data_IF_808768836106
#
_entry.id   IF_808768836106
#
_cell.length_a   1.000
_cell.length_b   1.000
_cell.length_c   1.000
_cell.angle_alpha   90.00
_cell.angle_beta   90.00
_cell.angle_gamma   90.00
#
_symmetry.space_group_name_H-M   'P 1'
#
loop_
_entity.id
_entity.type
_entity.pdbx_description
1 polymer ?
#
# COMPACT_ATOMS: atom_id res chain seq x y z
N UNK A 1 1.91 -29.13 57.60
CA UNK A 1 1.37 -27.94 56.64
C UNK A 1 2.90 -27.65 55.56
N UNK A 2 2.37 -27.84 54.24
CA UNK A 2 3.29 -27.79 53.03
C UNK A 2 2.88 -26.20 52.66
N UNK A 3 3.32 -25.92 52.06
CA UNK A 3 3.33 -24.95 50.65
C UNK A 3 3.96 -25.96 49.48
N UNK A 4 3.15 -25.48 48.67
CA UNK A 4 3.24 -26.36 47.12
C UNK A 4 3.92 -25.28 46.25
N UNK A 5 5.43 -25.74 45.91
CA UNK A 5 6.44 -24.68 44.85
C UNK A 5 5.83 -25.81 43.30
N UNK A 6 4.63 -24.60 43.22
CA UNK A 6 4.57 -25.13 41.37
C UNK A 6 6.11 -24.97 41.08
N UNK A 7 6.82 -25.86 40.63
CA UNK A 7 7.55 -25.63 39.03
C UNK A 7 7.12 -24.87 37.65
N UNK A 8 7.09 -24.05 37.37
CA UNK A 8 7.37 -23.70 35.89
C UNK A 8 8.41 -23.65 35.35
N UNK A 9 8.29 -24.98 35.00
CA UNK A 9 9.14 -25.51 33.66
C UNK A 9 9.34 -24.64 32.70
N UNK A 10 9.69 -23.64 32.71
CA UNK A 10 10.40 -22.92 31.18
C UNK A 10 11.51 -23.84 30.57
N UNK A 11 10.67 -24.55 29.55
CA UNK A 11 11.41 -25.67 29.03
C UNK A 11 12.63 -24.48 27.92
N UNK A 12 14.09 -24.43 28.73
CA UNK A 12 15.09 -23.61 28.29
C UNK A 12 15.43 -25.08 27.12
N UNK A 13 15.04 -24.41 25.48
CA UNK A 13 15.64 -25.30 24.12
C UNK A 13 16.72 -25.47 24.57
N UNK A 14 17.17 -26.62 24.71
CA UNK A 14 18.40 -27.12 24.76
C UNK A 14 19.66 -27.00 23.27
N UNK A 15 20.61 -27.27 22.94
CA UNK A 15 20.91 -27.76 21.90
C UNK A 15 20.91 -29.01 21.60
N UNK A 16 20.39 -29.95 22.48
CA UNK A 16 20.46 -31.16 22.38
C UNK A 16 18.73 -31.79 21.93
N UNK A 17 18.03 -30.27 22.24
CA UNK A 17 16.66 -30.64 22.02
C UNK A 17 16.11 -30.71 20.51
N UNK A 18 17.50 -30.33 19.63
CA UNK A 18 16.81 -29.61 18.36
C UNK A 18 17.13 -31.04 17.47
N UNK A 19 15.89 -31.40 16.74
CA UNK A 19 15.20 -32.47 15.92
C UNK A 19 15.91 -32.16 14.64
N UNK A 20 16.94 -33.03 14.16
CA UNK A 20 17.73 -32.67 12.98
C UNK A 20 17.04 -33.15 12.06
N UNK A 21 16.43 -34.18 12.34
CA UNK A 21 15.25 -34.61 10.90
C UNK A 21 14.36 -33.60 10.12
N UNK A 22 14.07 -32.70 10.98
CA UNK A 22 13.52 -31.55 10.53
C UNK A 22 14.10 -30.68 9.33
N UNK A 23 15.56 -30.37 9.58
CA UNK A 23 16.70 -29.60 9.02
C UNK A 23 17.31 -30.66 7.95
N UNK A 24 17.11 -31.49 7.79
CA UNK A 24 17.61 -32.82 6.85
C UNK A 24 16.77 -32.99 5.69
N UNK A 25 15.58 -32.66 5.29
CA UNK A 25 14.47 -33.03 4.54
C UNK A 25 14.93 -31.53 3.03
N UNK A 26 15.00 -32.25 2.13
CA UNK A 26 15.22 -31.44 0.44
C UNK A 26 13.47 -31.01 0.37
N UNK A 27 12.48 -30.87 1.29
CA UNK A 27 11.39 -30.76 1.15
C UNK A 27 11.28 -28.98 1.13
N UNK A 28 10.39 -28.11 0.27
CA UNK A 28 10.30 -26.82 0.27
C UNK A 28 9.56 -26.82 1.49
N UNK A 29 9.82 -25.80 2.43
CA UNK A 29 9.16 -24.95 3.44
C UNK A 29 7.44 -25.10 3.10
N UNK A 30 6.31 -25.89 3.79
CA UNK A 30 4.58 -25.09 3.64
C UNK A 30 4.57 -24.21 2.99
N UNK A 31 4.80 -22.85 3.90
CA UNK A 31 5.25 -21.25 3.13
C UNK A 31 5.76 -20.92 1.22
N UNK A 32 6.68 -21.46 1.30
CA UNK A 32 7.37 -21.66 0.10
C UNK A 32 6.47 -22.70 -1.18
N UNK A 33 5.75 -23.89 -0.63
CA UNK A 33 5.08 -24.87 -1.37
C UNK A 33 3.22 -23.57 -2.05
N UNK A 34 3.21 -23.12 -0.62
CA UNK A 34 1.85 -22.33 -0.60
C UNK A 34 1.97 -21.30 -2.01
N UNK A 35 3.19 -20.54 -1.47
CA UNK A 35 3.16 -19.54 -2.80
C UNK A 35 3.40 -19.73 -4.54
N UNK A 36 4.09 -20.99 -4.52
CA UNK A 36 4.36 -21.48 -5.52
C UNK A 36 3.04 -21.97 -6.28
N UNK A 37 1.90 -22.54 -5.37
CA UNK A 37 0.84 -22.96 -5.80
C UNK A 37 -0.05 -21.46 -6.31
N UNK A 38 0.09 -20.79 -5.47
CA UNK A 38 -0.70 -19.61 -5.34
C UNK A 38 -0.26 -18.85 -6.60
N UNK A 39 0.95 -17.92 -6.85
CA UNK A 39 1.59 -17.78 -7.94
C UNK A 39 1.06 -18.49 -9.40
N UNK A 40 1.75 -19.57 -9.69
CA UNK A 40 0.89 -20.89 -10.42
C UNK A 40 -0.49 -20.71 -10.85
N UNK A 41 -1.37 -20.53 -9.67
CA UNK A 41 -2.83 -20.34 -9.62
C UNK A 41 -3.26 -18.96 -10.76
N UNK A 42 -2.41 -17.75 -9.64
CA UNK A 42 -2.30 -16.52 -10.09
C UNK A 42 -2.00 -16.08 -11.80
N UNK A 43 -1.01 -16.85 -12.37
CA UNK A 43 -0.27 -17.34 -13.19
C UNK A 43 -1.49 -17.93 -14.62
N UNK A 44 -1.94 -18.53 -14.20
CA UNK A 44 -3.21 -19.38 -14.89
C UNK A 44 -4.28 -18.20 -14.96
N UNK A 45 -4.69 -17.79 -13.60
CA UNK A 45 -5.80 -17.02 -13.92
C UNK A 45 -5.61 -15.67 -14.77
N UNK A 46 -4.35 -14.94 -14.77
CA UNK A 46 -4.26 -14.19 -15.96
C UNK A 46 -3.97 -14.77 -17.19
N UNK A 47 -3.35 -15.93 -17.97
CA UNK A 47 -3.25 -16.16 -19.04
C UNK A 47 -4.88 -16.81 -19.39
N UNK A 48 -5.89 -17.12 -18.50
CA UNK A 48 -6.79 -17.23 -18.93
C UNK A 48 -8.28 -15.81 -19.41
N UNK A 49 -7.48 -15.23 -18.73
CA UNK A 49 -8.26 -13.58 -18.74
C UNK A 49 -7.85 -13.26 -20.06
N UNK A 50 -6.37 -13.76 -20.48
CA UNK A 50 -5.72 -12.72 -21.47
C UNK A 50 -6.26 -13.74 -22.80
N UNK A 51 -6.36 -15.68 -23.00
CA UNK A 51 -6.76 -16.20 -23.70
C UNK A 51 -7.91 -16.48 -24.32
N UNK A 52 -9.04 -16.41 -22.96
CA UNK A 52 -10.20 -17.43 -23.03
C UNK A 52 -11.51 -16.43 -23.26
N UNK A 53 -11.13 -15.11 -22.08
CA UNK A 53 -12.36 -14.38 -21.88
C UNK A 53 -12.16 -13.07 -22.44
N UNK A 54 -13.68 -12.96 -23.24
CA UNK A 54 -13.40 -10.98 -23.45
C UNK A 54 -13.69 -10.24 -22.76
N UNK A 55 -14.41 -11.26 -21.28
CA UNK A 55 -14.28 -10.03 -20.33
C UNK A 55 -13.46 -10.00 -18.90
N UNK A 56 -12.27 -9.24 -19.27
CA UNK A 56 -11.07 -9.20 -19.00
C UNK A 56 -11.22 -8.61 -16.95
N UNK A 57 -11.58 -9.66 -16.84
CA UNK A 57 -11.39 -9.50 -14.67
C UNK A 57 -10.50 -8.61 -14.07
N UNK A 58 -9.34 -9.33 -14.65
CA UNK A 58 -7.71 -9.18 -14.85
C UNK A 58 -7.38 -7.74 -15.47
N UNK A 59 -8.03 -7.00 -15.90
CA UNK A 59 -7.49 -6.21 -17.24
C UNK A 59 -7.67 -4.84 -16.50
N UNK A 60 -6.57 -4.01 -16.93
CA UNK A 60 -5.85 -2.75 -16.52
C UNK A 60 -4.49 -3.07 -14.92
N UNK A 61 -5.26 -2.62 -13.90
CA UNK A 61 -4.23 -2.39 -12.90
C UNK A 61 -4.81 -3.70 -11.48
N UNK A 62 -5.89 -4.47 -12.01
CA UNK A 62 -6.47 -5.53 -11.29
C UNK A 62 -5.81 -6.13 -11.05
N UNK A 63 -4.98 -6.92 -12.05
CA UNK A 63 -4.02 -8.15 -11.90
C UNK A 63 -2.44 -7.69 -10.76
N UNK A 64 -1.99 -6.72 -11.36
CA UNK A 64 -0.82 -5.67 -10.23
C UNK A 64 -1.78 -5.61 -8.88
N UNK A 65 -2.73 -5.39 -8.30
CA UNK A 65 -3.18 -5.32 -6.94
C UNK A 65 -3.31 -6.85 -6.76
N UNK A 66 -4.28 -7.72 -7.63
CA UNK A 66 -4.28 -8.59 -6.63
C UNK A 66 -2.45 -9.41 -6.84
N UNK A 67 -1.56 -9.64 -7.58
CA UNK A 67 -0.08 -9.99 -6.97
C UNK A 67 0.73 -9.32 -5.98
N UNK A 68 -0.05 -7.85 -5.83
CA UNK A 68 0.77 -7.53 -4.42
C UNK A 68 -0.09 -7.80 -3.26
N UNK A 69 -1.80 -7.82 -3.58
CA UNK A 69 -2.06 -8.70 -2.14
C UNK A 69 -1.75 -10.39 -2.08
N UNK A 70 -1.24 -10.72 -3.03
CA UNK A 70 -0.92 -11.90 -2.51
C UNK A 70 0.95 -11.68 -2.01
N UNK A 71 1.49 -11.31 -2.66
CA UNK A 71 2.96 -11.05 -2.17
C UNK A 71 2.32 -10.50 -0.80
N UNK A 72 1.87 -9.02 -0.11
CA UNK A 72 1.49 -9.19 1.24
C UNK A 72 1.25 -10.01 1.96
N UNK A 73 0.22 -11.11 1.61
CA UNK A 73 0.23 -12.72 2.39
C UNK A 73 1.33 -13.17 2.51
N UNK A 74 1.70 -13.61 1.70
CA UNK A 74 3.12 -14.63 1.98
C UNK A 74 3.91 -13.93 2.70
N UNK A 75 4.42 -12.63 2.51
CA UNK A 75 5.89 -11.70 3.39
C UNK A 75 5.45 -10.82 3.91
N UNK A 76 4.12 -10.72 4.74
CA UNK A 76 3.66 -9.77 5.61
C UNK A 76 3.16 -10.57 6.47
N UNK A 77 1.60 -11.02 6.02
CA UNK A 77 0.61 -11.61 7.00
C UNK A 77 1.05 -13.14 7.04
N UNK A 78 1.40 -13.86 6.84
CA UNK A 78 1.77 -14.96 7.21
C UNK A 78 3.18 -15.15 7.96
N UNK A 79 4.65 -14.72 7.73
CA UNK A 79 5.14 -14.26 9.19
C UNK A 79 4.85 -13.71 10.50
N UNK A 80 3.93 -12.71 10.14
CA UNK A 80 3.32 -12.42 11.20
C UNK A 80 2.38 -13.05 12.02
N UNK A 81 1.53 -13.90 11.08
CA UNK A 81 0.79 -15.18 11.98
C UNK A 81 1.21 -16.27 12.68
N UNK A 82 2.94 -16.86 11.92
CA UNK A 82 3.55 -17.78 12.12
C UNK A 82 4.73 -17.66 14.05
N UNK A 83 4.72 -15.71 13.38
CA UNK A 83 5.70 -15.51 15.12
C UNK A 83 4.82 -15.44 15.70
N UNK A 84 3.64 -15.94 16.11
CA UNK A 84 3.15 -14.76 17.15
C UNK A 84 3.50 -14.15 18.50
N UNK A 85 5.16 -14.66 18.89
CA UNK A 85 5.75 -13.75 20.26
C UNK A 85 6.36 -12.99 19.28
N UNK A 86 6.91 -12.63 18.11
CA UNK A 86 7.55 -11.50 17.84
C UNK A 86 6.62 -10.81 17.24
N UNK A 87 5.31 -10.87 16.84
CA UNK A 87 3.99 -10.00 16.60
C UNK A 87 3.62 -9.11 17.74
N UNK A 88 3.80 -10.14 18.70
CA UNK A 88 2.67 -9.70 20.23
C UNK A 88 3.91 -8.49 20.49
N UNK A 89 5.30 -8.81 20.35
CA UNK A 89 6.45 -7.85 21.06
C UNK A 89 6.14 -6.18 20.23
N UNK A 90 6.31 -6.61 19.01
CA UNK A 90 5.88 -5.35 17.80
C UNK A 90 4.92 -4.57 18.31
N UNK A 91 3.49 -5.56 18.29
CA UNK A 91 2.10 -4.87 18.80
C UNK A 91 2.03 -4.14 20.03
N UNK A 92 2.66 -4.49 20.81
CA UNK A 92 2.90 -4.07 22.44
C UNK A 92 3.51 -2.81 22.80
N UNK A 93 4.23 -2.59 21.40
CA UNK A 93 5.13 -1.33 21.46
C UNK A 93 4.09 -0.22 20.07
N UNK A 94 3.92 -1.01 19.05
CA UNK A 94 3.39 -0.52 18.12
C UNK A 94 1.93 0.60 19.02
N UNK A 95 1.25 -0.39 20.03
CA UNK A 95 -0.11 0.28 21.09
C UNK A 95 0.04 1.30 21.77
N UNK A 96 1.22 1.72 21.89
CA UNK A 96 1.81 2.91 23.05
C UNK A 96 1.22 4.07 22.27
N UNK A 97 1.27 4.28 21.12
CA UNK A 97 1.10 5.11 20.33
C UNK A 97 -0.50 5.09 19.69
N UNK A 98 -1.89 5.88 20.63
CA UNK A 98 -3.32 5.85 20.22
C UNK A 98 -3.40 6.10 19.30
N UNK A 99 -3.05 7.14 17.90
CA UNK A 99 -3.31 7.96 17.08
C UNK A 99 -2.85 6.75 16.16
N UNK A 100 -1.96 6.63 16.29
CA UNK A 100 -1.55 4.84 15.24
C UNK A 100 -2.66 3.81 15.28
N UNK A 101 -3.00 3.55 16.26
CA UNK A 101 -3.65 2.44 16.57
C UNK A 101 -5.55 2.46 15.87
N UNK A 102 -5.91 3.69 16.25
CA UNK A 102 -6.83 4.02 15.49
C UNK A 102 -6.48 4.39 14.09
N UNK A 103 -5.47 4.86 13.54
CA UNK A 103 -5.18 5.11 11.96
C UNK A 103 -5.03 4.05 11.38
N UNK A 104 -4.44 2.51 12.26
CA UNK A 104 -4.10 1.44 11.50
C UNK A 104 -5.82 0.52 11.22
N UNK A 105 -6.48 0.86 12.40
CA UNK A 105 -8.06 0.18 12.28
C UNK A 105 -8.44 1.23 11.16
N UNK A 106 -8.17 2.16 10.67
CA UNK A 106 -9.15 3.67 9.91
C UNK A 106 -8.43 2.95 8.47
N UNK A 107 -7.10 2.09 8.31
CA UNK A 107 -6.89 1.75 6.93
C UNK A 107 -7.11 0.47 6.97
N UNK A 108 -7.74 -0.26 7.88
CA UNK A 108 -7.59 -1.76 7.64
C UNK A 108 -9.20 -1.80 7.14
N UNK A 109 -10.43 -0.38 7.40
CA UNK A 109 -11.15 -0.20 6.64
C UNK A 109 -11.28 -0.04 5.65
N UNK A 110 -10.58 0.96 5.20
CA UNK A 110 -10.30 1.48 3.76
C UNK A 110 -9.97 0.68 2.72
N UNK A 111 -8.72 -0.39 3.46
CA UNK A 111 -8.54 -2.03 2.91
C UNK A 111 -9.76 -2.58 2.71
N UNK A 112 -10.14 -2.93 3.39
CA UNK A 112 -11.81 -3.94 3.49
C UNK A 112 -12.33 -3.53 2.55
N UNK A 113 -13.39 -2.26 2.98
CA UNK A 113 -14.15 -1.65 2.00
C UNK A 113 -13.77 -1.05 0.33
N UNK A 114 -12.02 -0.67 0.48
CA UNK A 114 -11.91 -0.37 -1.08
C UNK A 114 -11.20 -1.72 -1.98
N UNK A 115 -11.01 -2.96 -1.05
CA UNK A 115 -11.17 -4.57 -1.95
C UNK A 115 -12.18 -5.11 -2.17
N UNK A 116 -13.34 -5.46 -1.09
CA UNK A 116 -14.23 -5.92 -1.20
C UNK A 116 -15.50 -5.20 -1.84
N UNK A 117 -15.46 -3.53 -1.54
CA UNK A 117 -16.80 -2.96 -2.08
C UNK A 117 -17.10 -2.95 -3.32
N UNK A 118 -16.18 -3.21 -4.18
CA UNK A 118 -16.48 -3.05 -5.78
C UNK A 118 -16.83 -4.53 -6.05
N UNK A 119 -17.03 -5.05 -5.39
CA UNK A 119 -17.41 -6.76 -5.29
C UNK A 119 -18.91 -6.97 -5.38
N UNK A 120 -19.47 -6.19 -4.25
CA UNK A 120 -20.67 -5.94 -4.19
C UNK A 120 -21.51 -4.96 -4.56
N UNK A 121 -20.73 -3.63 -4.79
CA UNK A 121 -21.47 -2.25 -5.38
C UNK A 121 -20.79 -2.58 -6.87
N UNK A 122 -22.27 -1.78 -7.62
CA UNK A 122 -21.81 -1.57 -9.38
C UNK A 122 -21.26 -0.35 -9.37
N UNK A 123 -20.75 -0.14 -10.34
CA UNK A 123 -20.00 0.93 -10.51
C UNK A 123 -20.56 2.44 -10.32
N UNK A 124 -19.80 3.69 -10.39
CA UNK A 124 -21.04 4.46 -10.05
C UNK A 124 -21.21 4.98 -11.54
N UNK A 125 -22.54 4.47 -11.77
CA UNK A 125 -23.18 5.22 -13.30
C UNK A 125 -23.76 6.70 -13.10
N UNK A 126 -23.94 7.09 -14.61
CA UNK A 126 -24.27 8.61 -14.82
C UNK A 126 -25.49 8.63 -14.18
N UNK A 127 -26.75 9.96 -13.60
CA UNK A 127 -27.40 10.22 -13.69
C UNK A 127 -27.69 11.41 -13.56
N UNK A 128 -27.91 12.12 -14.89
CA UNK A 128 -28.33 13.39 -14.92
C UNK A 128 -29.44 14.08 -14.18
N UNK A 129 -30.27 13.27 -13.70
CA UNK A 129 -31.71 13.78 -13.32
C UNK A 129 -31.54 14.00 -11.71
N UNK A 130 -30.56 12.83 -11.00
CA UNK A 130 -30.00 13.17 -9.81
C UNK A 130 -28.94 14.04 -9.20
N UNK A 131 -28.76 14.89 -10.12
CA UNK A 131 -27.77 15.75 -10.43
C UNK A 131 -27.83 16.81 -8.65
N UNK A 132 -26.45 16.76 -8.08
CA UNK A 132 -26.75 17.98 -7.30
C UNK A 132 -27.65 17.51 -6.14
N UNK A 133 -28.22 16.33 -5.57
CA UNK A 133 -28.93 15.80 -4.74
C UNK A 133 -27.95 15.68 -3.10
N UNK A 134 -28.30 16.62 -2.01
CA UNK A 134 -27.51 16.79 -0.82
C UNK A 134 -27.42 15.67 -0.15
N UNK A 135 -26.31 15.22 0.78
CA UNK A 135 -26.45 14.52 1.66
C UNK A 135 -27.71 14.32 2.27
N UNK A 136 -27.88 12.88 3.34
CA UNK A 136 -28.59 12.89 4.01
C UNK A 136 -28.37 13.74 5.30
N UNK A 137 -29.82 14.53 6.12
CA UNK A 137 -29.82 15.61 7.10
C UNK A 137 -29.18 16.92 6.95
N UNK A 138 -29.01 16.78 5.09
CA UNK A 138 -28.56 18.28 4.67
C UNK A 138 -29.89 18.60 3.64
N UNK A 139 -30.06 20.08 3.49
CA UNK A 139 -31.03 20.46 2.31
C UNK A 139 -30.56 21.69 1.66
N UNK A 140 -30.84 22.00 0.52
CA UNK A 140 -30.81 23.03 -0.49
C UNK A 140 -32.06 23.25 -1.43
N UNK A 141 -31.65 24.81 -1.78
CA UNK A 141 -32.61 25.14 -2.66
C UNK A 141 -33.40 23.91 -3.57
N UNK A 142 -34.50 24.35 -3.51
CA UNK A 142 -35.11 22.86 -4.58
C UNK A 142 -34.86 23.54 -5.93
N UNK A 143 -33.99 24.88 -6.60
CA UNK A 143 -33.47 25.17 -7.72
C UNK A 143 -32.33 24.47 -7.56
N UNK A 144 -31.52 24.00 -6.81
CA UNK A 144 -29.66 23.33 -7.41
C UNK A 144 -30.34 22.15 -7.68
N UNK A 145 -30.76 21.01 -7.53
CA UNK A 145 -31.16 19.92 -8.32
C UNK A 145 -31.94 19.91 -9.46
N UNK A 146 -31.53 18.93 -10.35
CA UNK A 146 -31.96 18.65 -11.81
C UNK A 146 -33.66 18.26 -11.36
N UNK A 147 -34.02 17.51 -10.51
CA UNK A 147 -35.09 16.72 -9.82
C UNK A 147 -34.16 16.31 -8.19
N UNK A 148 -35.54 16.67 -7.19
CA UNK A 148 -35.08 16.32 -5.87
C UNK A 148 -35.59 14.94 -5.76
N UNK A 149 -34.83 14.04 -5.66
CA UNK A 149 -34.94 12.76 -5.29
C UNK A 149 -35.76 12.54 -4.02
N UNK A 150 -35.26 13.41 -2.64
CA UNK A 150 -35.92 13.08 -1.15
C UNK A 150 -37.46 13.86 -1.63
N UNK A 151 -37.29 14.28 -0.23
CA UNK A 151 -38.85 14.99 0.42
C UNK A 151 -38.69 16.76 -0.16
N UNK A 152 -39.70 17.23 -0.76
CA UNK A 152 -39.11 18.98 -1.06
C UNK A 152 -40.67 18.71 -0.03
N UNK A 153 -39.75 20.19 0.88
CA UNK A 153 -40.55 21.23 2.22
C UNK A 153 -40.20 22.17 1.86
N UNK A 154 -41.10 23.48 1.37
CA UNK A 154 -40.59 24.78 1.88
C UNK A 154 -39.92 25.35 0.82
N UNK A 155 -39.64 24.70 -0.37
CA UNK A 155 -39.38 25.24 -1.64
C UNK A 155 -37.09 24.43 -1.36
N UNK A 156 -37.63 23.68 -0.56
CA UNK A 156 -35.78 22.88 -0.29
C UNK A 156 -36.19 21.65 -0.82
N UNK A 157 -35.38 21.45 -1.07
CA UNK A 157 -34.80 19.95 -1.51
C UNK A 157 -34.07 19.16 -0.32
N UNK A 158 -34.93 17.86 0.48
CA UNK A 158 -34.23 17.60 1.52
C UNK A 158 -33.26 15.76 0.82
N UNK A 159 -32.01 15.62 1.46
CA UNK A 159 -31.16 15.02 1.41
C UNK A 159 -31.54 13.00 1.64
N UNK A 160 -31.35 12.24 0.62
CA UNK A 160 -32.21 10.76 0.72
C UNK A 160 -31.24 9.91 1.16
N UNK A 161 -31.45 8.27 1.70
CA UNK A 161 -31.09 7.01 1.74
C UNK A 161 -30.73 6.33 0.78
N UNK A 162 -31.15 6.72 -0.21
CA UNK A 162 -30.81 6.30 -1.80
C UNK A 162 -29.33 7.29 -1.97
N UNK A 163 -28.95 8.27 -1.71
CA UNK A 163 -28.15 9.10 -1.91
C UNK A 163 -27.25 9.39 -0.63
N UNK A 164 -26.53 8.15 0.44
CA UNK A 164 -26.49 8.99 1.84
C UNK A 164 -25.51 9.95 2.14
N UNK A 165 -24.61 10.69 1.17
CA UNK A 165 -23.55 11.39 0.86
C UNK A 165 -23.95 12.62 0.00
N UNK A 166 -25.01 12.24 -0.67
CA UNK A 166 -25.12 13.21 -2.22
C UNK A 166 -24.70 12.79 -3.40
N UNK A 167 -25.07 13.64 -4.40
CA UNK A 167 -24.37 13.70 -5.44
C UNK A 167 -23.59 14.36 -5.91
N UNK A 168 -22.47 13.94 -7.22
CA UNK A 168 -22.31 14.87 -7.73
C UNK A 168 -22.68 15.77 -8.91
N UNK A 169 -22.25 16.68 -9.98
CA UNK A 169 -23.08 17.29 -10.50
C UNK A 169 -23.71 16.75 -12.02
N UNK A 170 -22.85 15.53 -12.40
CA UNK A 170 -23.46 14.23 -13.33
C UNK A 170 -24.33 13.20 -12.44
N UNK A 171 -24.73 13.47 -11.68
CA UNK A 171 -25.53 12.60 -10.58
C UNK A 171 -25.26 11.36 -9.89
N UNK A 172 -23.80 10.85 -10.17
CA UNK A 172 -22.77 9.63 -9.58
C UNK A 172 -23.19 10.04 -7.82
N UNK A 173 -23.61 9.32 -6.96
CA UNK A 173 -23.53 8.97 -5.42
C UNK A 173 -22.29 8.87 -5.17
N UNK A 174 -21.87 10.11 -4.44
CA UNK A 174 -20.42 10.11 -3.77
C UNK A 174 -20.21 9.21 -2.81
N UNK A 175 -21.36 8.12 -1.97
CA UNK A 175 -21.01 6.68 -1.57
C UNK A 175 -20.17 6.16 -2.00
N UNK A 176 -20.75 5.70 -3.34
CA UNK A 176 -20.24 4.74 -4.41
C UNK A 176 -18.77 5.07 -4.70
N UNK A 177 -18.91 6.49 -5.17
CA UNK A 177 -17.44 7.43 -5.87
C UNK A 177 -16.23 7.12 -4.32
N UNK A 178 -17.01 7.67 -3.14
CA UNK A 178 -16.08 7.38 -2.18
C UNK A 178 -14.95 5.76 -1.70
N UNK A 179 -15.76 4.87 -2.32
CA UNK A 179 -15.74 2.96 -1.91
C UNK A 179 -14.51 3.01 -3.08
N UNK A 180 -14.96 3.11 -4.33
CA UNK A 180 -14.29 3.22 -5.44
C UNK A 180 -12.75 4.04 -5.35
N UNK A 181 -13.28 5.50 -4.77
CA UNK A 181 -11.77 6.19 -4.56
C UNK A 181 -10.70 5.47 -3.53
N UNK A 182 -11.67 4.46 -2.84
CA UNK A 182 -10.66 3.98 -1.91
C UNK A 182 -9.78 2.95 -2.33
N UNK A 183 -9.90 1.99 -3.38
CA UNK A 183 -9.47 0.91 -4.50
C UNK A 183 -8.90 1.80 -5.00
N UNK A 184 -8.83 2.58 -5.54
CA UNK A 184 -7.77 3.86 -6.45
C UNK A 184 -6.45 3.89 -5.39
N UNK A 185 -6.87 4.56 -4.09
CA UNK A 185 -5.68 5.10 -3.32
C UNK A 185 -4.90 3.51 -2.82
N UNK A 186 -5.63 2.33 -2.39
CA UNK A 186 -4.63 1.27 -2.24
C UNK A 186 -4.40 0.48 -3.03
N UNK A 187 -4.28 0.50 -4.57
CA UNK A 187 -4.11 -0.01 -5.92
C UNK A 187 -2.46 1.10 -5.89
N UNK A 188 -2.64 2.23 -5.87
CA UNK A 188 -2.22 3.36 -6.37
C UNK A 188 -0.50 2.96 -4.74
N UNK A 189 -1.22 3.57 -3.68
CA UNK A 189 -0.38 3.29 -3.20
C UNK A 189 0.70 1.90 -2.50
N UNK A 190 0.02 0.26 -2.75
CA UNK A 190 0.36 -0.61 -2.52
C UNK A 190 1.28 -1.29 -3.69
N UNK A 191 1.06 -1.25 -4.68
CA UNK A 191 1.54 -1.62 -5.95
C UNK A 191 2.72 -0.55 -6.50
N UNK A 192 2.43 0.83 -6.66
CA UNK A 192 4.07 1.49 -6.64
C UNK A 192 4.53 1.01 -5.66
N UNK A 193 4.29 1.38 -3.97
CA UNK A 193 5.30 0.67 -3.00
C UNK A 193 6.17 -0.46 -3.13
N UNK A 194 5.25 -1.25 -3.76
CA UNK A 194 6.16 -2.92 -4.03
C UNK A 194 7.02 -2.84 -4.91
N UNK A 195 6.80 -2.16 -5.68
CA UNK A 195 7.79 -2.09 -7.07
C UNK A 195 9.06 -1.40 -6.61
N UNK A 196 8.67 -0.20 -6.36
CA UNK A 196 9.77 0.60 -5.59
C UNK A 196 11.03 0.29 -4.74
N UNK A 197 10.06 -0.32 -3.38
CA UNK A 197 10.75 -1.83 -2.63
C UNK A 197 11.71 -2.46 -3.34
N UNK A 198 10.99 -3.35 -4.04
CA UNK A 198 11.62 -4.24 -4.67
C UNK A 198 12.86 -4.11 -5.38
N UNK A 199 12.62 -3.24 -6.25
CA UNK A 199 14.05 -2.70 -7.12
C UNK A 199 14.76 -1.85 -6.17
N UNK A 200 14.41 -1.06 -5.63
CA UNK A 200 15.29 -0.36 -4.88
C UNK A 200 15.86 -1.32 -3.70
N UNK A 201 15.52 -2.29 -3.18
CA UNK A 201 15.80 -3.02 -2.10
C UNK A 201 17.41 -4.11 -2.82
N UNK A 202 16.75 -4.60 -4.04
CA UNK A 202 17.85 -5.19 -4.83
C UNK A 202 18.70 -4.81 -5.28
N UNK A 203 18.82 -3.35 -5.82
CA UNK A 203 20.01 -2.52 -6.67
C UNK A 203 20.66 -2.39 -5.21
N UNK A 204 20.43 -1.61 -4.08
CA UNK A 204 20.44 -1.19 -2.76
C UNK A 204 21.58 -2.61 -2.25
N UNK A 205 20.80 -3.28 -2.36
CA UNK A 205 21.92 -4.29 -1.45
C UNK A 205 22.99 -5.41 -2.13
N UNK A 206 22.65 -5.15 -3.61
CA UNK A 206 23.74 -5.46 -4.56
C UNK A 206 24.71 -4.34 -4.69
N UNK A 207 24.51 -3.10 -4.22
CA UNK A 207 25.87 -1.96 -5.01
C UNK A 207 26.73 -1.64 -3.01
N UNK A 208 25.98 -2.51 -2.36
CA UNK A 208 26.08 -2.70 -0.50
C UNK A 208 27.65 -3.75 -1.02
N UNK A 209 26.69 -4.81 -1.40
CA UNK A 209 27.37 -6.27 -1.18
C UNK A 209 28.97 -6.21 -1.62
N UNK A 210 28.41 -6.29 -3.18
CA UNK A 210 29.40 -6.46 -3.82
C UNK A 210 30.31 -5.31 -4.37
N UNK A 211 30.29 -4.16 -3.54
CA UNK A 211 31.09 -2.41 -3.61
C UNK A 211 31.48 -2.21 -4.75
N UNK A 212 32.73 -1.36 -5.03
CA UNK A 212 33.67 -1.08 -6.01
C UNK A 212 33.13 -0.73 -6.98
N UNK A 213 32.86 -1.11 -8.45
CA UNK A 213 32.56 -1.07 -9.57
C UNK A 213 31.31 -0.54 -9.94
N UNK A 214 30.52 -2.39 -9.41
CA UNK A 214 29.14 -2.66 -8.86
C UNK A 214 28.42 -1.47 -8.50
N UNK A 215 28.95 -1.08 -7.25
CA UNK A 215 28.50 -0.04 -6.45
C UNK A 215 28.23 1.22 -7.05
N UNK A 216 29.85 1.95 -7.51
CA UNK A 216 29.80 2.76 -8.54
C UNK A 216 28.80 3.04 -9.93
N UNK A 217 28.66 1.92 -10.45
CA UNK A 217 27.98 2.04 -11.55
C UNK A 217 26.08 2.00 -11.23
N UNK A 218 25.99 1.48 -10.22
CA UNK A 218 24.64 1.53 -10.00
C UNK A 218 24.09 2.70 -9.54
N UNK A 219 25.35 2.99 -8.22
CA UNK A 219 24.50 4.53 -7.70
C UNK A 219 24.57 5.77 -8.92
N UNK A 220 25.35 5.60 -9.89
CA UNK A 220 25.61 6.75 -10.71
C UNK A 220 24.30 6.26 -11.82
N UNK A 221 23.88 5.68 -12.35
CA UNK A 221 22.39 5.07 -13.15
C UNK A 221 21.49 5.74 -11.79
N UNK A 222 21.61 5.52 -10.67
CA UNK A 222 20.32 6.05 -9.75
C UNK A 222 20.60 8.14 -10.11
N UNK A 223 21.73 8.55 -9.70
CA UNK A 223 21.99 9.75 -10.05
C UNK A 223 21.45 10.84 -10.97
N UNK A 224 21.61 9.99 -12.31
CA UNK A 224 21.43 10.46 -13.56
C UNK A 224 19.98 9.95 -13.84
N UNK A 225 19.34 8.91 -13.46
CA UNK A 225 17.75 9.08 -13.44
C UNK A 225 16.88 9.87 -12.69
N UNK A 226 17.41 10.16 -11.45
CA UNK A 226 17.09 11.25 -10.17
C UNK A 226 17.30 12.89 -10.80
N UNK A 227 18.00 13.17 -11.97
CA UNK A 227 18.30 14.37 -12.01
C UNK A 227 16.68 14.93 -13.17
N UNK A 228 15.91 13.66 -13.65
CA UNK A 228 14.91 13.60 -14.47
C UNK A 228 13.39 13.93 -13.43
N UNK A 229 13.24 15.23 -13.44
CA UNK A 229 12.26 14.97 -12.31
C UNK A 229 10.85 14.04 -12.94
N UNK A 230 10.40 12.50 -12.29
CA UNK A 230 9.21 11.95 -12.32
C UNK A 230 7.95 12.64 -12.92
N UNK A 231 7.26 13.55 -12.19
CA UNK A 231 6.04 14.49 -12.68
C UNK A 231 6.38 15.05 -14.02
N UNK A 232 7.70 15.77 -14.59
CA UNK A 232 7.37 16.04 -16.21
C UNK A 232 7.21 14.95 -17.51
N UNK A 233 7.79 14.03 -16.47
CA UNK A 233 8.17 12.92 -17.43
C UNK A 233 7.19 11.99 -17.64
N UNK A 234 6.21 12.00 -16.11
CA UNK A 234 4.31 11.91 -16.56
C UNK A 234 3.81 12.36 -17.47
N UNK A 235 3.39 13.87 -16.76
CA UNK A 235 2.75 14.73 -17.87
C UNK A 235 3.42 14.43 -19.37
N UNK A 236 4.54 14.64 -20.17
CA UNK A 236 5.30 14.31 -21.31
C UNK A 236 4.10 12.44 -21.87
N UNK A 237 4.67 12.02 -21.26
CA UNK A 237 3.77 10.88 -21.39
C UNK A 237 2.22 10.61 -21.53
N UNK A 238 1.69 11.45 -20.69
CA UNK A 238 0.29 11.41 -20.92
C UNK A 238 -0.27 12.49 -21.68
N UNK A 239 0.08 13.20 -22.09
CA UNK A 239 0.16 13.41 -23.36
C UNK A 239 0.50 13.19 -24.71
N UNK A 240 1.44 12.27 -24.35
CA UNK A 240 1.71 11.10 -25.68
C UNK A 240 0.86 9.91 -26.26
N UNK A 241 0.35 9.36 -24.51
CA UNK A 241 -0.56 8.35 -24.55
C UNK A 241 -1.99 8.38 -23.61
N UNK A 242 -2.42 7.23 -23.89
CA UNK A 242 -3.75 7.40 -23.14
C UNK A 242 -3.64 7.66 -21.50
N UNK A 243 -3.98 8.89 -20.71
CA UNK A 243 -3.91 8.83 -19.11
C UNK A 243 -4.54 7.60 -19.03
N UNK A 244 -4.09 6.70 -18.17
CA UNK A 244 -4.42 5.53 -17.25
C UNK A 244 -3.97 5.22 -16.18
N UNK A 245 -4.39 4.85 -15.04
CA UNK A 245 -3.77 4.26 -13.79
C UNK A 245 -2.80 3.51 -13.35
N UNK A 246 -2.83 2.60 -14.81
CA UNK A 246 -1.23 1.75 -14.81
C UNK A 246 -0.40 2.59 -15.16
N UNK A 247 -0.45 3.88 -16.22
CA UNK A 247 0.52 4.39 -16.37
C UNK A 247 1.19 5.09 -15.09
N UNK A 248 0.44 5.77 -14.68
CA UNK A 248 0.63 6.04 -13.34
C UNK A 248 1.85 5.38 -12.55
N UNK A 249 1.25 4.27 -12.14
CA UNK A 249 1.93 2.79 -11.30
C UNK A 249 3.31 2.87 -12.29
N UNK A 250 3.22 2.62 -13.15
CA UNK A 250 4.35 2.14 -14.22
C UNK A 250 5.56 3.27 -13.90
N UNK A 251 5.50 4.51 -14.46
CA UNK A 251 6.27 5.19 -14.22
C UNK A 251 6.97 5.53 -12.98
N UNK A 252 5.83 5.80 -11.61
CA UNK A 252 6.34 6.39 -10.38
C UNK A 252 7.08 4.96 -9.88
N UNK A 253 6.83 3.65 -10.23
CA UNK A 253 7.38 2.46 -9.66
C UNK A 253 8.32 2.24 -10.46
N UNK A 254 8.44 2.88 -11.30
CA UNK A 254 10.17 2.03 -12.00
C UNK A 254 11.35 3.57 -11.93
N UNK A 255 10.91 4.36 -11.84
CA UNK A 255 11.72 5.72 -11.32
C UNK A 255 11.63 6.25 -9.56
N UNK A 256 10.67 5.78 -9.09
CA UNK A 256 10.69 6.28 -7.70
C UNK A 256 11.63 5.44 -6.95
N UNK A 257 12.70 4.14 -6.88
CA UNK A 257 12.74 3.40 -6.27
C UNK A 257 14.08 4.00 -6.17
N UNK A 258 15.08 4.99 -6.35
CA UNK A 258 16.55 5.16 -6.40
C UNK A 258 16.61 5.86 -4.94
N UNK A 259 15.36 6.48 -4.28
CA UNK A 259 15.78 7.29 -2.80
C UNK A 259 16.24 5.53 -1.77
N UNK A 260 14.90 4.69 -2.02
CA UNK A 260 14.90 3.68 -1.42
C UNK A 260 16.29 2.86 -1.53
N UNK A 261 17.24 2.38 -2.77
CA UNK A 261 18.08 1.99 -3.11
C UNK A 261 19.33 2.53 -2.74
N UNK A 262 19.10 3.96 -2.14
CA UNK A 262 20.22 4.41 -1.61
C UNK A 262 20.37 4.31 0.14
N UNK A 263 19.40 4.44 0.36
CA UNK A 263 18.96 4.32 2.24
C UNK A 263 19.16 3.17 2.36
N UNK A 264 19.04 1.71 1.50
CA UNK A 264 19.22 0.52 2.02
C UNK A 264 20.84 -0.09 1.33
N UNK A 265 21.43 0.41 0.65
CA UNK A 265 23.11 0.49 0.12
C UNK A 265 23.60 1.08 1.44
N UNK A 266 23.04 2.52 2.03
CA UNK A 266 23.59 2.84 3.66
C UNK A 266 23.35 1.91 4.78
N UNK A 267 22.64 1.48 4.95
CA UNK A 267 22.52 0.68 6.00
C UNK A 267 23.32 -0.86 5.59
N UNK A 268 22.89 -1.29 4.55
CA UNK A 268 23.66 -2.71 4.31
C UNK A 268 24.60 -2.57 4.23
N UNK A 269 25.86 -1.19 3.74
CA UNK A 269 27.26 -1.31 3.89
C UNK A 269 27.96 -1.27 5.45
N UNK A 270 26.97 -1.04 6.41
CA UNK A 270 27.16 -1.13 7.76
C UNK A 270 26.80 -2.20 8.14
N UNK A 271 25.93 -3.20 8.05
CA UNK A 271 25.84 -4.58 8.16
C UNK A 271 26.75 -6.01 7.92
N UNK A 272 27.06 -5.13 6.42
CA UNK A 272 28.29 -5.56 5.80
C UNK A 272 29.58 -5.67 6.58
N UNK A 273 29.72 -4.94 7.45
CA UNK A 273 31.22 -4.80 8.41
C UNK A 273 30.98 -5.49 9.36
N UNK A 274 29.95 -6.18 9.67
CA UNK A 274 29.60 -6.98 11.06
C UNK A 274 30.34 -8.07 11.35
N UNK A 275 30.88 -8.60 12.38
CA UNK A 275 31.29 -10.03 12.37
C UNK A 275 31.59 -11.29 12.09
N UNK A 276 29.71 -11.32 12.40
CA UNK A 276 29.24 -12.40 11.90
C UNK A 276 28.66 -12.71 10.42
N UNK A 277 28.91 -11.25 9.45
CA UNK A 277 29.12 -11.24 7.80
C UNK A 277 30.62 -12.04 7.42
N UNK A 278 31.58 -11.28 8.02
CA UNK A 278 32.74 -12.04 7.69
C UNK A 278 32.96 -13.71 8.05
N UNK A 279 32.65 -13.56 9.57
CA UNK A 279 32.43 -15.21 9.71
C UNK A 279 32.06 -16.19 9.22
N UNK A 280 30.39 -15.49 8.42
CA UNK A 280 29.96 -16.78 7.63
C UNK A 280 30.79 -17.16 6.15
N UNK A 281 31.28 -16.09 5.63
CA UNK A 281 32.38 -15.56 4.37
C UNK A 281 33.80 -16.68 4.44
N UNK A 282 34.63 -16.56 6.02
CA UNK A 282 35.32 -17.32 5.95
C UNK A 282 35.02 -18.77 6.21
N UNK A 283 33.75 -18.84 6.68
CA UNK A 283 33.19 -20.11 6.95
C UNK A 283 33.36 -20.83 5.32
N UNK A 284 33.12 -20.19 4.22
CA UNK A 284 32.93 -20.61 2.52
C UNK A 284 31.46 -20.24 2.41
N UNK A 285 30.92 -19.50 2.93
CA UNK A 285 29.14 -19.09 2.39
C UNK A 285 29.78 -18.84 1.28
N UNK A 286 28.37 -19.29 0.34
CA UNK A 286 27.95 -18.09 -1.24
C UNK A 286 27.26 -17.19 -0.92
N UNK A 287 27.86 -15.82 -2.13
CA UNK A 287 27.46 -14.64 -1.51
C UNK A 287 25.72 -14.47 -1.51
N UNK A 288 25.13 -15.51 -2.40
CA UNK A 288 23.55 -15.45 -2.12
C UNK A 288 22.82 -15.92 -1.08
N UNK A 289 23.49 -16.74 -0.46
CA UNK A 289 23.65 -17.46 1.14
C UNK A 289 23.80 -15.99 1.91
N UNK A 290 25.00 -15.38 1.98
CA UNK A 290 24.88 -14.57 3.07
C UNK A 290 24.06 -13.41 2.46
N UNK A 291 23.67 -12.36 1.29
CA UNK A 291 22.54 -11.71 1.41
C UNK A 291 21.17 -12.04 1.78
N UNK A 292 20.68 -13.25 1.33
CA UNK A 292 19.36 -13.84 1.64
C UNK A 292 19.19 -13.96 3.08
N UNK A 293 20.33 -14.62 3.85
CA UNK A 293 20.50 -15.09 4.98
C UNK A 293 20.80 -13.81 6.21
N UNK A 294 21.69 -13.09 5.90
CA UNK A 294 22.50 -12.34 6.92
C UNK A 294 21.65 -10.92 6.31
N UNK A 295 22.08 -10.71 5.03
CA UNK A 295 21.70 -9.01 5.04
C UNK A 295 20.38 -8.51 4.56
N UNK A 296 20.00 -9.33 4.05
CA UNK A 296 17.91 -8.92 3.81
C UNK A 296 17.34 -8.58 4.78
N UNK A 297 17.42 -9.37 5.79
CA UNK A 297 16.42 -9.57 6.89
C UNK A 297 16.71 -8.45 7.94
N UNK A 298 18.31 -8.22 8.07
CA UNK A 298 18.93 -7.63 8.75
C UNK A 298 18.46 -5.90 7.99
N UNK A 299 18.36 -5.58 7.14
CA UNK A 299 18.14 -4.27 6.30
C UNK A 299 16.19 -4.25 6.36
N UNK A 300 15.76 -5.46 6.79
CA UNK A 300 14.60 -5.55 6.12
C UNK A 300 13.43 -4.24 7.18
N UNK A 301 14.20 -3.96 8.35
CA UNK A 301 13.23 -3.15 9.36
C UNK A 301 13.36 -1.56 8.75
N UNK A 302 13.98 -1.61 8.22
CA UNK A 302 14.49 0.22 7.50
C UNK A 302 13.57 0.22 6.51
N UNK A 303 13.39 -0.69 5.43
CA UNK A 303 13.10 -1.18 4.10
C UNK A 303 11.60 -0.94 4.42
N UNK A 304 10.97 -1.97 5.33
CA UNK A 304 10.07 -1.49 5.95
C UNK A 304 8.96 -0.52 6.24
N UNK A 305 10.34 0.34 7.24
CA UNK A 305 9.82 1.31 7.70
C UNK A 305 9.45 2.14 6.61
N UNK A 306 10.77 2.74 5.77
CA UNK A 306 10.83 3.83 5.06
C UNK A 306 9.67 3.35 3.79
N UNK A 307 9.21 2.42 3.57
CA UNK A 307 8.55 1.71 2.35
C UNK A 307 6.71 2.52 3.00
N UNK A 308 6.35 1.89 4.44
CA UNK A 308 5.32 3.26 4.90
C UNK A 308 4.95 4.11 4.54
N UNK A 309 6.08 5.44 4.34
CA UNK A 309 6.11 6.18 4.49
C UNK A 309 5.61 7.29 2.97
N UNK A 310 6.36 5.93 2.26
CA UNK A 310 6.04 6.34 0.58
C UNK A 310 4.69 6.22 -0.10
N UNK A 311 3.45 5.35 0.37
CA UNK A 311 2.59 5.14 0.53
C UNK A 311 1.65 6.12 -0.11
N UNK A 312 1.20 7.21 1.28
CA UNK A 312 1.15 8.38 1.20
C UNK A 312 1.08 9.45 0.22
N UNK A 313 2.70 9.48 -0.26
CA UNK A 313 3.09 10.25 -1.41
C UNK A 313 2.44 9.74 -2.77
N UNK A 314 2.60 8.44 -2.93
CA UNK A 314 1.91 7.69 -4.22
C UNK A 314 0.49 8.42 -4.03
N UNK A 315 -0.39 8.32 -3.13
CA UNK A 315 -1.69 8.68 -3.00
C UNK A 315 -2.09 9.86 -3.65
N UNK A 316 -1.41 10.94 -3.00
CA UNK A 316 -1.14 11.98 -2.88
C UNK A 316 -1.06 12.50 -4.81
N UNK A 317 0.32 12.10 -5.43
CA UNK A 317 0.29 12.16 -6.63
C UNK A 317 -0.61 11.88 -7.44
N UNK A 318 -1.32 10.64 -6.95
CA UNK A 318 -2.67 10.36 -8.08
C UNK A 318 -3.89 11.48 -8.02
N UNK A 319 -3.56 12.05 -6.81
CA UNK A 319 -5.18 12.71 -6.18
C UNK A 319 -4.30 14.36 -6.87
N UNK A 320 -3.64 14.79 -7.16
CA UNK A 320 -3.05 15.72 -7.84
C UNK A 320 -3.19 15.56 -9.56
N UNK A 321 -2.80 14.65 -9.66
CA UNK A 321 -3.08 14.18 -11.61
C UNK A 321 -4.19 14.03 -11.90
N UNK A 322 -4.86 13.26 -11.36
CA UNK A 322 -6.81 13.65 -11.32
C UNK A 322 -7.23 14.81 -11.30
N UNK A 323 -6.43 15.86 -9.65
CA UNK A 323 -7.23 17.01 -9.97
C UNK A 323 -6.98 17.96 -11.22
N UNK A 324 -5.73 17.69 -11.50
CA UNK A 324 -5.56 18.68 -13.11
C UNK A 324 -5.64 17.71 -14.39
N UNK A 325 -6.30 16.76 -14.57
CA UNK A 325 -7.38 16.37 -15.49
C UNK A 325 -6.22 15.32 -16.27
N UNK A 326 -5.26 15.17 -14.98
CA UNK A 326 -4.04 14.08 -16.50
C UNK A 326 -4.45 12.72 -16.15
N UNK A 327 -5.34 12.16 -15.43
CA UNK A 327 -5.79 10.65 -15.13
C UNK A 327 -6.91 10.44 -16.10
N UNK A 328 -7.25 9.21 -16.27
CA UNK A 328 -8.19 8.66 -16.93
C UNK A 328 -9.68 9.27 -16.12
N UNK A 329 -10.35 10.06 -17.25
CA UNK A 329 -11.76 10.08 -17.00
C UNK A 329 -12.70 8.94 -16.45
N UNK A 330 -12.34 8.12 -16.72
CA UNK A 330 -13.12 6.90 -16.58
C UNK A 330 -12.77 5.97 -14.64
N UNK A 331 -12.01 6.46 -14.05
CA UNK A 331 -11.34 6.05 -13.29
C UNK A 331 -11.90 7.16 -11.87
N UNK A 332 -12.83 6.99 -11.65
CA UNK A 332 -13.36 7.05 -9.98
C UNK A 332 -12.58 7.21 -9.15
N UNK A 333 -11.48 8.10 -9.10
CA UNK A 333 -10.63 8.41 -8.40
C UNK A 333 -11.09 9.65 -7.11
N UNK A 334 -10.53 9.87 -5.71
CA UNK A 334 -10.60 10.87 -4.74
C UNK A 334 -10.44 12.06 -5.52
N UNK A 335 -9.31 12.36 -6.08
CA UNK A 335 -8.73 13.38 -7.18
C UNK A 335 -9.81 14.10 -7.75
N UNK A 336 -10.08 12.85 -8.74
CA UNK A 336 -10.98 13.34 -9.80
C UNK A 336 -12.19 13.90 -9.46
N UNK A 337 -12.74 13.30 -8.25
CA UNK A 337 -14.24 13.65 -7.64
C UNK A 337 -13.95 14.82 -6.71
N UNK A 338 -12.85 15.35 -6.36
CA UNK A 338 -12.44 16.63 -5.90
C UNK A 338 -11.99 17.71 -7.15
N UNK A 339 -11.66 17.13 -8.26
CA UNK A 339 -11.25 18.25 -9.14
C UNK A 339 -12.87 18.71 -9.79
N UNK A 340 -14.05 17.48 -9.66
CA UNK A 340 -15.12 17.79 -10.43
C UNK A 340 -16.11 18.51 -9.48
N UNK A 341 -15.90 18.75 -8.02
CA UNK A 341 -16.67 19.40 -7.28
C UNK A 341 -16.53 21.07 -6.94
N UNK A 342 -14.63 20.98 -7.58
CA UNK A 342 -14.26 22.75 -6.90
C UNK A 342 -14.94 24.01 -7.51
N UNK A 343 -16.15 23.75 -8.52
CA UNK A 343 -16.63 24.71 -9.03
C UNK A 343 -17.87 25.04 -8.26
N UNK A 344 -18.32 24.16 -7.40
CA UNK A 344 -20.09 23.70 -6.65
C UNK A 344 -19.94 24.12 -5.30
N UNK A 345 -18.80 24.81 -4.72
CA UNK A 345 -18.60 25.06 -3.38
C UNK A 345 -19.19 25.37 -2.85
N UNK A 346 -20.33 26.73 -3.27
CA UNK A 346 -21.16 27.49 -3.23
C UNK A 346 -23.30 26.71 -2.16
N UNK A 347 -22.80 25.82 -3.63
CA UNK A 347 -23.79 24.75 -3.21
C UNK A 347 -24.22 23.76 -2.89
N UNK A 348 -22.99 23.26 -3.71
CA UNK A 348 -22.50 21.18 -3.35
C UNK A 348 -21.27 21.34 -2.60
N UNK A 349 -21.18 21.73 -1.74
CA UNK A 349 -19.84 21.83 -1.27
C UNK A 349 -19.08 20.26 -1.15
N UNK A 350 -20.30 19.62 -0.81
CA UNK A 350 -19.91 17.95 -0.58
C UNK A 350 -19.43 17.15 -1.38
N UNK A 351 -19.68 17.48 -2.87
CA UNK A 351 -18.97 17.23 -3.72
C UNK A 351 -17.00 17.22 -3.69
N UNK A 352 -16.35 17.76 -3.09
CA UNK A 352 -15.38 18.06 -3.18
C UNK A 352 -14.68 17.54 -1.69
N UNK A 353 -15.51 18.22 -1.13
CA UNK A 353 -15.21 18.43 0.83
C UNK A 353 -15.53 16.52 1.11
N UNK A 354 -16.13 15.80 0.87
CA UNK A 354 -16.50 14.61 1.31
C UNK A 354 -15.41 13.49 1.01
N UNK A 355 -14.99 13.92 -0.22
CA UNK A 355 -13.86 13.01 -1.01
C UNK A 355 -12.51 13.51 -0.28
N UNK A 356 -12.33 14.48 -0.12
CA UNK A 356 -11.20 15.07 0.43
C UNK A 356 -11.11 15.08 1.92
N UNK A 357 -11.72 14.54 2.35
CA UNK A 357 -12.03 14.50 4.07
C UNK A 357 -11.00 12.93 3.98
N UNK A 358 -11.76 11.91 2.86
CA UNK A 358 -11.03 10.40 2.75
C UNK A 358 -10.06 10.76 2.60
N UNK A 359 -9.73 11.27 1.48
CA UNK A 359 -8.09 11.85 1.16
C UNK A 359 -7.56 11.85 2.64
N UNK A 360 -7.68 13.33 3.11
CA UNK A 360 -6.79 13.56 4.29
C UNK A 360 -6.89 12.39 5.29
N UNK A 361 -7.65 11.72 5.82
CA UNK A 361 -7.48 11.56 6.51
C UNK A 361 -6.68 9.77 6.41
N UNK A 362 -7.05 9.55 5.30
CA UNK A 362 -6.01 8.09 4.51
C UNK A 362 -4.55 8.46 4.81
N UNK A 363 -4.42 9.51 4.03
CA UNK A 363 -2.82 10.38 4.06
C UNK A 363 -2.60 10.47 5.63
N UNK A 364 -3.20 10.73 6.44
CA UNK A 364 -2.84 11.50 8.07
C UNK A 364 -2.67 9.71 8.53
N UNK A 365 -3.45 8.65 8.28
CA UNK A 365 -3.46 7.77 8.70
C UNK A 365 -2.36 6.62 8.40
N UNK A 366 -1.68 6.73 7.15
CA UNK A 366 -0.73 6.07 6.50
C UNK A 366 0.27 7.04 7.58
N UNK A 367 0.60 7.53 7.72
CA UNK A 367 1.80 8.55 8.21
C UNK A 367 1.69 8.25 9.72
N UNK A 368 1.12 8.27 10.75
CA UNK A 368 0.65 8.12 11.63
C UNK A 368 1.26 6.42 12.32
N UNK A 369 0.77 5.82 11.23
CA UNK A 369 1.53 4.13 10.99
C UNK A 369 2.51 3.83 10.44
N UNK A 370 3.30 4.29 9.55
CA UNK A 370 4.18 4.92 9.55
C UNK A 370 5.44 5.29 10.55
N UNK A 371 4.82 6.14 11.50
CA UNK A 371 6.06 6.72 12.10
C UNK A 371 5.86 5.92 13.41
N UNK A 372 4.59 5.23 13.88
CA UNK A 372 4.81 4.00 14.88
C UNK A 372 5.33 2.64 14.23
N UNK A 373 5.47 2.49 13.34
CA UNK A 373 6.21 1.47 13.12
C UNK A 373 7.57 0.92 12.70
N UNK A 374 7.90 2.88 12.58
CA UNK A 374 9.57 3.28 12.54
C UNK A 374 10.11 2.76 14.20
N UNK A 375 8.83 3.41 15.15
CA UNK A 375 9.39 3.55 16.63
C UNK A 375 9.11 2.11 16.75
N UNK A 376 8.58 1.18 16.79
CA UNK A 376 7.88 0.06 16.47
C UNK A 376 9.64 -0.90 16.13
N UNK A 377 10.16 -0.64 15.65
CA UNK A 377 11.12 -1.47 14.57
C UNK A 377 12.31 -0.79 14.90
N UNK A 378 13.05 0.31 15.43
CA UNK A 378 13.85 0.77 16.39
C UNK A 378 14.54 -0.05 17.53
N UNK A 379 15.88 -0.71 16.93
CA UNK A 379 16.26 -1.06 17.97
C UNK A 379 16.93 -0.29 18.87
N UNK A 380 17.22 1.32 18.64
CA UNK A 380 17.84 2.20 19.67
C UNK A 380 16.72 2.52 20.76
N UNK A 381 15.64 2.44 20.75
CA UNK A 381 15.15 3.10 22.00
C UNK A 381 15.28 1.65 23.13
N UNK A 382 15.18 1.04 23.16
CA UNK A 382 16.04 0.29 24.25
C UNK A 382 16.98 0.73 25.67
N UNK A 383 17.52 2.08 25.47
CA UNK A 383 18.16 2.97 26.17
C UNK A 383 16.99 3.83 27.07
N UNK A 384 16.36 3.86 26.67
CA UNK A 384 15.11 5.28 27.69
C UNK A 384 14.18 4.59 28.44
N UNK A 385 14.41 3.27 28.65
CA UNK A 385 12.99 2.35 29.71
C UNK A 385 13.61 2.37 30.74
#
# INVERSE_FOLDING_TARGET
MAPDTQSDTGATERFEDVEWDELGGLGFPRRTQALVVATVAYAAAVAYDLFVTDDAVLSGTNWLFVLTLLVGAFFVAWPLAENRRLTAYYWRRFKRNRAAVVSAAYLVVVFVVGTLGPLVLTEPELNILAAYQPPVYLSVDSAVPTTCVGQTADGLCHGTWQYPLGTTSDGKGIAKLVVFGMRVSMQVGLVTMLIVVSIGTAVGTSAAYFSGLVDELLMRYVDIQQTFPTFFLFLIVTYLFKPSLFLLITIFGFLGWGGIARLVRSEALQRREESYIRAAENAGASDGWIIRRHLMPNVSNTVITAATLLIPSFILFEATFAFLGLTDPATPSWGQVIASGRGDLDGAWWIATIPGVFLFFTVLAFNFVGDALRDALDPRSEGDA
#
